data_IF_913022312270
#
_entry.id   IF_913022312270
#
_cell.length_a   1.000
_cell.length_b   1.000
_cell.length_c   1.000
_cell.angle_alpha   90.00
_cell.angle_beta   90.00
_cell.angle_gamma   90.00
#
_symmetry.space_group_name_H-M   'P 1'
#
loop_
_entity.id
_entity.type
_entity.pdbx_description
1 polymer ?
#
# COMPACT_ATOMS: atom_id res chain seq x y z
N UNK A 1 -20.95 -0.93 -1.74
CA UNK A 1 -19.97 -0.18 -3.00
C UNK A 1 -18.64 -1.11 -3.58
N UNK A 2 -18.49 -0.96 -4.62
CA UNK A 2 -17.01 -1.27 -5.16
C UNK A 2 -15.86 -1.08 -4.39
N UNK A 3 -15.67 -2.09 -4.22
CA UNK A 3 -14.05 -1.94 -3.72
C UNK A 3 -12.93 -1.27 -4.09
N UNK A 4 -11.80 -1.33 -3.68
CA UNK A 4 -10.15 -0.61 -4.57
C UNK A 4 -9.99 -1.81 -5.20
N UNK A 5 -10.33 -3.17 -5.15
CA UNK A 5 -10.01 -4.01 -6.47
C UNK A 5 -10.85 -4.05 -7.33
N UNK A 6 -11.92 -3.74 -7.00
CA UNK A 6 -13.47 -3.87 -7.96
C UNK A 6 -12.89 -2.47 -9.46
N UNK A 7 -12.71 -1.58 -8.53
CA UNK A 7 -12.07 -0.53 -9.78
C UNK A 7 -10.51 -0.73 -10.44
N UNK A 8 -9.68 -1.51 -9.87
CA UNK A 8 -8.85 -1.88 -10.58
C UNK A 8 -8.89 -3.07 -11.70
N UNK A 9 -10.29 -3.62 -11.36
CA UNK A 9 -10.63 -4.47 -12.36
C UNK A 9 -11.81 -3.66 -13.78
N UNK A 10 -12.18 -2.30 -13.06
CA UNK A 10 -12.77 -1.29 -14.43
C UNK A 10 -12.18 -1.43 -15.47
N UNK A 11 -12.96 -0.91 -16.38
CA UNK A 11 -11.92 -0.59 -17.76
C UNK A 11 -10.99 0.85 -17.58
N UNK A 12 -11.22 1.67 -16.47
CA UNK A 12 -10.34 2.87 -16.27
C UNK A 12 -9.18 1.82 -15.69
N UNK A 13 -9.10 1.11 -14.56
CA UNK A 13 -8.20 0.58 -13.71
C UNK A 13 -7.28 -0.04 -14.55
N UNK A 14 -8.31 -0.80 -15.97
CA UNK A 14 -6.97 -1.65 -17.05
C UNK A 14 -6.38 -0.43 -17.93
N UNK A 15 -6.98 0.74 -17.72
CA UNK A 15 -6.46 1.79 -18.68
C UNK A 15 -4.84 2.26 -17.88
N UNK A 16 -5.29 2.33 -16.54
CA UNK A 16 -4.20 2.56 -15.76
C UNK A 16 -2.85 1.64 -14.99
N UNK A 17 -3.11 0.47 -15.39
CA UNK A 17 -2.26 -0.42 -15.07
C UNK A 17 -1.48 -0.89 -16.59
N UNK A 18 -2.37 -0.58 -17.74
CA UNK A 18 -1.41 -0.81 -19.20
C UNK A 18 -0.65 0.63 -19.13
N UNK A 19 -0.74 1.61 -18.74
CA UNK A 19 -0.06 3.38 -18.70
C UNK A 19 0.80 2.78 -17.88
N UNK A 20 0.65 2.49 -16.33
CA UNK A 20 1.61 2.26 -15.49
C UNK A 20 2.70 1.46 -15.82
N UNK A 21 2.30 0.10 -16.58
CA UNK A 21 3.26 -0.60 -17.18
C UNK A 21 3.92 -0.21 -18.30
N UNK A 22 3.58 0.33 -19.04
CA UNK A 22 3.81 1.30 -20.55
C UNK A 22 5.15 2.17 -19.86
N UNK A 23 4.76 2.98 -18.81
CA UNK A 23 5.67 4.18 -18.54
C UNK A 23 6.78 3.40 -17.69
N UNK A 24 6.44 2.37 -16.57
CA UNK A 24 8.16 2.08 -16.01
C UNK A 24 8.78 0.91 -16.95
N UNK A 25 8.03 0.22 -18.22
CA UNK A 25 8.72 -0.78 -18.70
C UNK A 25 8.96 -1.97 -18.08
N UNK A 26 7.42 -2.26 -17.55
CA UNK A 26 7.12 -3.27 -16.60
C UNK A 26 5.88 -4.39 -17.36
N UNK A 27 5.99 -5.38 -17.42
CA UNK A 27 4.57 -6.25 -17.92
C UNK A 27 3.74 -5.89 -16.70
N UNK A 28 2.70 -6.18 -17.12
CA UNK A 28 1.46 -5.27 -17.34
C UNK A 28 0.54 -6.30 -16.41
N UNK A 29 0.92 -7.65 -16.47
CA UNK A 29 0.48 -8.44 -15.04
C UNK A 29 1.63 -8.56 -14.33
N UNK A 30 2.30 -8.57 -14.19
CA UNK A 30 3.09 -7.75 -12.44
C UNK A 30 2.71 -6.58 -12.35
N UNK A 31 2.60 -5.71 -13.40
CA UNK A 31 2.27 -4.49 -12.60
C UNK A 31 0.97 -4.28 -11.85
N UNK A 32 0.07 -5.26 -12.59
CA UNK A 32 -1.44 -5.16 -11.95
C UNK A 32 -1.41 -6.37 -10.80
N UNK A 33 -0.48 -7.17 -10.52
CA UNK A 33 0.09 -8.05 -9.18
C UNK A 33 0.30 -7.15 -8.45
N UNK A 34 1.63 -5.73 -8.68
CA UNK A 34 1.93 -5.20 -7.31
C UNK A 34 1.31 -3.95 -6.90
N UNK A 35 0.08 -3.47 -8.03
CA UNK A 35 -1.06 -2.55 -7.54
C UNK A 35 -1.95 -3.83 -6.96
N UNK A 36 -2.31 -5.09 -7.43
CA UNK A 36 -3.35 -5.70 -6.34
C UNK A 36 -3.02 -5.82 -4.88
N UNK A 37 -1.24 -5.93 -4.97
CA UNK A 37 -1.06 -5.75 -3.40
C UNK A 37 -1.01 -4.63 -2.63
N UNK A 38 -0.30 -3.72 -3.61
CA UNK A 38 -0.14 -2.50 -3.12
C UNK A 38 -1.13 -1.42 -2.78
N UNK A 39 -2.39 -1.49 -3.22
CA UNK A 39 -3.45 -0.86 -2.90
C UNK A 39 -4.02 -0.72 -1.26
N UNK A 40 -4.49 -2.18 -0.81
CA UNK A 40 -4.97 -2.43 0.22
C UNK A 40 -3.78 -1.73 1.38
N UNK A 41 -2.58 -1.61 0.98
CA UNK A 41 -1.64 -1.14 2.21
C UNK A 41 -1.03 0.14 1.96
N UNK A 42 -1.86 0.59 1.20
CA UNK A 42 -1.89 1.93 0.49
C UNK A 42 -2.96 2.53 1.27
N UNK A 43 -4.10 2.54 1.07
CA UNK A 43 -5.20 2.42 1.58
C UNK A 43 -5.30 2.20 3.15
N UNK A 44 -4.87 1.23 3.76
CA UNK A 44 -4.82 1.13 5.26
C UNK A 44 -4.03 1.71 6.05
N UNK A 45 -2.73 2.32 5.37
CA UNK A 45 -1.83 3.34 5.99
C UNK A 45 -2.25 4.65 5.39
N UNK A 46 -3.09 4.98 4.51
CA UNK A 46 -4.17 6.62 4.97
C UNK A 46 -4.92 6.42 5.71
N UNK A 47 -5.84 5.25 5.81
CA UNK A 47 -6.40 5.10 7.04
C UNK A 47 -6.01 5.62 8.25
N UNK A 48 -5.10 5.25 8.70
CA UNK A 48 -3.98 5.16 10.01
C UNK A 48 -3.85 6.65 10.06
N UNK A 49 -3.24 7.03 9.22
CA UNK A 49 -3.21 8.77 9.01
C UNK A 49 -3.83 9.40 9.38
N UNK A 50 -5.03 8.98 8.70
CA UNK A 50 -6.23 10.03 9.02
C UNK A 50 -6.78 9.70 10.37
N UNK A 51 -6.54 8.88 10.99
CA UNK A 51 -7.07 8.43 12.35
C UNK A 51 -6.43 9.75 13.28
N UNK A 52 -5.47 10.40 12.95
CA UNK A 52 -5.24 11.39 13.74
C UNK A 52 -6.43 12.88 13.05
N UNK A 53 -6.13 14.14 13.31
CA UNK A 53 -6.76 15.25 12.94
C UNK A 53 -5.81 15.97 12.35
N UNK A 54 -4.38 15.96 12.57
CA UNK A 54 -3.50 16.36 11.31
C UNK A 54 -3.28 15.67 10.28
N UNK A 55 -3.44 14.18 10.03
CA UNK A 55 -2.96 13.60 8.92
C UNK A 55 -4.60 13.58 8.35
N UNK A 56 -5.86 13.77 9.13
CA UNK A 56 -6.87 13.65 8.46
C UNK A 56 -7.16 14.84 7.30
N UNK A 57 -6.81 15.84 8.05
CA UNK A 57 -6.66 17.54 7.20
C UNK A 57 -5.41 17.63 6.45
N UNK A 58 -4.17 17.06 6.57
CA UNK A 58 -3.40 16.89 5.20
C UNK A 58 -3.85 16.16 4.06
N UNK A 59 -4.82 14.74 4.45
CA UNK A 59 -5.09 14.13 3.19
C UNK A 59 -6.23 14.70 2.57
N UNK A 60 -7.39 15.33 3.01
CA UNK A 60 -8.17 16.35 2.96
C UNK A 60 -7.62 17.38 2.06
N UNK A 61 -6.95 18.13 2.50
CA UNK A 61 -5.90 18.75 1.86
C UNK A 61 -5.44 19.15 0.18
N UNK A 62 -4.65 17.55 0.41
CA UNK A 62 -4.37 16.65 -0.41
C UNK A 62 -5.15 16.78 -1.93
N UNK A 63 -6.09 16.18 -1.09
CA UNK A 63 -7.31 15.74 -2.35
C UNK A 63 -8.48 16.85 -2.86
N UNK A 64 -8.42 17.96 -2.13
CA UNK A 64 -9.10 19.02 -2.44
C UNK A 64 -8.06 20.20 -3.99
N UNK A 65 -6.96 20.30 -3.12
CA UNK A 65 -6.34 21.17 -3.90
C UNK A 65 -5.26 20.26 -5.12
N UNK A 66 -4.79 19.44 -4.97
CA UNK A 66 -3.65 18.40 -5.72
C UNK A 66 -4.72 17.43 -6.35
N UNK A 67 -5.10 16.34 -5.79
CA UNK A 67 -5.89 15.55 -6.12
C UNK A 67 -7.09 15.06 -6.02
N UNK A 68 -7.83 15.78 -6.66
CA UNK A 68 -9.31 16.42 -7.20
C UNK A 68 -9.92 15.13 -7.93
N UNK A 69 -9.07 14.47 -8.73
CA UNK A 69 -9.86 13.66 -9.32
C UNK A 69 -9.45 13.97 -11.15
N UNK A 70 -8.93 15.27 -11.95
CA UNK A 70 -8.35 16.33 -12.88
C UNK A 70 -7.51 14.87 -13.86
N UNK A 71 -6.76 14.51 -12.84
CA UNK A 71 -5.72 13.57 -13.40
C UNK A 71 -6.01 12.47 -14.56
N UNK A 72 -7.54 12.18 -14.03
CA UNK A 72 -7.95 10.80 -14.52
C UNK A 72 -8.76 10.86 -15.72
N UNK A 73 -9.08 12.49 -15.85
CA UNK A 73 -9.76 13.32 -17.19
C UNK A 73 -8.87 13.28 -18.86
N UNK A 74 -7.22 13.00 -18.25
CA UNK A 74 -6.50 12.72 -19.27
C UNK A 74 -5.30 11.66 -19.10
N UNK A 75 -5.82 10.62 -18.54
CA UNK A 75 -5.01 9.52 -19.08
C UNK A 75 -4.01 9.30 -19.95
N UNK A 76 -4.53 9.71 -21.68
CA UNK A 76 -3.98 9.25 -22.46
C UNK A 76 -2.62 10.61 -23.42
N UNK A 77 -3.29 12.02 -22.01
CA UNK A 77 -1.99 12.72 -21.87
C UNK A 77 -1.03 12.15 -21.28
N UNK A 78 -1.30 11.43 -20.00
CA UNK A 78 -0.02 11.26 -19.16
C UNK A 78 0.58 10.50 -19.72
N UNK A 79 0.03 9.24 -20.31
CA UNK A 79 0.95 8.21 -20.56
C UNK A 79 1.47 8.13 -22.00
N UNK A 80 0.84 9.16 -22.90
CA UNK A 80 1.38 9.27 -24.68
C UNK A 80 2.36 9.67 -24.54
N UNK A 81 2.94 10.38 -23.68
CA UNK A 81 4.35 11.39 -24.15
C UNK A 81 5.43 10.23 -23.33
N UNK A 82 5.43 9.29 -22.49
CA UNK A 82 6.11 9.32 -20.84
C UNK A 82 5.63 9.46 -19.75
N UNK A 83 5.24 9.79 -18.47
CA UNK A 83 5.11 9.99 -17.54
C UNK A 83 5.83 10.99 -16.48
N UNK A 84 5.46 11.93 -16.94
CA UNK A 84 6.48 13.48 -16.69
C UNK A 84 7.10 13.23 -14.77
N UNK A 85 8.44 13.69 -15.37
CA UNK A 85 9.17 13.87 -13.55
C UNK A 85 8.65 14.39 -12.93
N UNK A 86 7.53 15.45 -12.82
CA UNK A 86 6.66 15.63 -11.53
C UNK A 86 5.52 15.13 -11.27
N UNK A 87 5.02 14.07 -11.74
CA UNK A 87 3.88 13.45 -11.41
C UNK A 87 5.03 12.08 -10.81
N UNK A 88 6.26 11.79 -11.34
CA UNK A 88 6.51 10.64 -10.18
C UNK A 88 6.99 11.04 -9.16
N UNK A 89 7.62 12.61 -8.86
CA UNK A 89 8.38 13.36 -7.81
C UNK A 89 6.47 13.55 -6.83
N UNK A 90 5.81 13.85 -7.24
CA UNK A 90 4.48 13.70 -6.50
C UNK A 90 4.02 12.37 -5.65
N UNK A 91 4.05 11.11 -6.52
CA UNK A 91 4.09 10.37 -6.48
C UNK A 91 4.95 9.68 -5.08
N UNK A 92 6.23 10.11 -5.36
CA UNK A 92 7.61 9.91 -4.28
C UNK A 92 7.27 10.02 -3.04
N UNK A 93 6.84 11.84 -3.32
CA UNK A 93 6.04 13.18 -2.05
C UNK A 93 5.07 12.03 -1.01
N UNK A 94 3.94 11.83 -1.79
CA UNK A 94 2.92 10.56 -1.76
C UNK A 94 3.17 9.45 -0.72
N UNK A 95 4.10 8.34 -1.68
CA UNK A 95 4.39 7.52 -0.88
C UNK A 95 5.38 7.31 0.71
N UNK A 96 6.47 8.57 0.48
CA UNK A 96 6.66 9.28 1.65
C UNK A 96 6.27 9.47 2.63
N UNK A 97 4.77 10.60 2.33
CA UNK A 97 3.86 10.70 3.64
C UNK A 97 3.47 9.74 4.26
N UNK A 98 2.62 8.80 3.39
CA UNK A 98 1.57 7.47 3.40
C UNK A 98 2.49 6.23 4.22
N UNK A 99 3.73 5.81 4.12
CA UNK A 99 4.57 4.95 4.47
C UNK A 99 5.70 4.89 5.31
N UNK A 100 6.03 6.75 5.53
CA UNK A 100 7.23 7.27 6.06
C UNK A 100 8.16 5.99 5.66
N UNK A 101 9.05 5.31 7.21
CA UNK A 101 10.12 4.83 7.22
C UNK A 101 9.76 2.91 6.62
N UNK A 102 8.37 3.30 6.71
CA UNK A 102 7.86 1.42 5.92
C UNK A 102 7.74 1.26 4.24
N UNK A 103 7.93 2.32 3.78
CA UNK A 103 8.30 1.95 2.10
C UNK A 103 9.23 0.98 1.57
N UNK A 104 10.03 1.37 1.97
CA UNK A 104 11.16 -0.02 1.54
C UNK A 104 10.98 -1.09 1.70
N UNK A 105 10.67 -1.45 3.15
CA UNK A 105 10.22 -2.85 3.33
C UNK A 105 9.00 -3.50 2.34
N UNK A 106 7.94 -2.33 2.37
CA UNK A 106 6.54 -2.91 1.53
C UNK A 106 7.09 -2.98 0.20
N UNK A 107 7.99 -2.37 -0.31
CA UNK A 107 8.31 -2.22 -2.02
C UNK A 107 8.96 -3.59 -1.74
N UNK A 108 10.02 -4.01 -1.28
CA UNK A 108 10.81 -5.63 -0.84
C UNK A 108 9.68 -6.40 -1.17
N UNK A 109 8.96 -6.52 -0.07
CA UNK A 109 7.88 -7.83 -0.43
C UNK A 109 7.15 -8.04 -1.28
N UNK A 110 6.87 -6.79 -1.44
CA UNK A 110 5.40 -6.62 -3.07
C UNK A 110 6.79 -7.29 -4.09
N UNK A 111 7.71 -6.59 -4.36
CA UNK A 111 8.49 -7.18 -5.03
C UNK A 111 8.86 -8.55 -5.43
N UNK A 112 9.45 -9.08 -3.90
CA UNK A 112 9.73 -10.80 -4.39
C UNK A 112 8.30 -11.46 -4.80
N UNK A 113 6.98 -10.95 -3.92
CA UNK A 113 5.79 -11.86 -4.57
C UNK A 113 5.42 -11.89 -6.16
N UNK A 114 5.46 -10.48 -6.38
CA UNK A 114 5.53 -9.72 -7.89
C UNK A 114 6.40 -10.58 -8.68
N UNK A 115 7.88 -10.86 -8.09
CA UNK A 115 9.21 -11.70 -9.01
C UNK A 115 9.45 -10.18 -9.80
N UNK A 116 9.86 -9.21 -9.03
CA UNK A 116 9.90 -7.89 -9.25
C UNK A 116 11.20 -7.58 -8.62
N UNK A 117 12.15 -6.42 -8.50
CA UNK A 117 13.21 -5.69 -7.54
C UNK A 117 12.37 -4.73 -6.90
N UNK A 118 12.77 -4.46 -5.55
CA UNK A 118 11.98 -3.46 -4.82
C UNK A 118 11.89 -2.06 -5.63
N UNK A 119 13.14 -1.92 -6.93
CA UNK A 119 13.23 -0.33 -7.64
C UNK A 119 12.07 -0.36 -8.82
N UNK A 120 12.17 -1.32 -9.37
CA UNK A 120 10.74 -1.32 -10.00
C UNK A 120 9.25 -1.42 -9.24
N UNK A 121 9.36 -2.32 -8.24
CA UNK A 121 8.00 -1.48 -7.48
C UNK A 121 8.17 -0.10 -7.26
N UNK A 122 8.86 0.20 -6.37
CA UNK A 122 8.80 1.36 -6.50
C UNK A 122 8.59 3.00 -7.45
N UNK A 123 8.96 2.10 -8.63
CA UNK A 123 8.65 3.13 -9.95
C UNK A 123 7.35 2.87 -10.50
N UNK A 124 6.63 1.76 -10.35
CA UNK A 124 5.42 1.79 -10.50
C UNK A 124 4.53 2.66 -9.69
N UNK A 125 4.70 2.52 -7.99
CA UNK A 125 3.94 2.49 -6.91
C UNK A 125 4.33 4.20 -7.01
N UNK A 126 4.99 5.23 -7.80
CA UNK A 126 6.10 6.77 -7.62
C UNK A 126 4.67 6.81 -9.59
N UNK A 127 4.49 6.50 -10.02
CA UNK A 127 3.58 6.63 -10.79
C UNK A 127 1.89 6.36 -10.69
N UNK A 128 1.30 5.49 -9.96
CA UNK A 128 -0.03 4.82 -9.29
C UNK A 128 -0.24 5.56 -8.47
N UNK A 129 0.39 6.20 -7.15
CA UNK A 129 0.54 6.66 -6.05
C UNK A 129 -0.67 8.20 -6.60
N UNK A 130 -0.23 9.36 -7.53
CA UNK A 130 -1.16 10.45 -7.47
C UNK A 130 -2.34 10.05 -8.27
N UNK A 131 -2.44 8.78 -9.37
CA UNK A 131 -3.77 8.19 -9.76
C UNK A 131 -5.18 7.41 -8.66
N UNK A 132 -4.05 6.77 -7.65
CA UNK A 132 -4.67 6.42 -6.52
C UNK A 132 -5.06 7.53 -5.71
N UNK A 133 -4.69 8.67 -5.49
CA UNK A 133 -5.13 9.61 -4.62
C UNK A 133 -6.36 10.54 -5.72
N UNK A 134 -6.20 10.53 -6.92
CA UNK A 134 -6.81 11.21 -7.90
C UNK A 134 -8.59 10.48 -8.01
N UNK A 135 -8.34 8.65 -7.65
CA UNK A 135 -9.31 8.07 -7.54
C UNK A 135 -9.84 8.37 -6.64
N UNK A 136 -9.45 8.63 -5.76
CA UNK A 136 -9.98 8.74 -3.92
C UNK A 136 -10.66 10.23 -4.04
N UNK A 137 -9.61 11.52 -4.37
CA UNK A 137 -10.51 12.56 -4.79
C UNK A 137 -11.75 12.93 -5.48
N UNK A 138 -12.17 12.16 -6.20
CA UNK A 138 -13.26 11.85 -7.31
C UNK A 138 -14.12 11.39 -6.52
N UNK A 139 -14.27 10.09 -5.85
CA UNK A 139 -14.81 9.37 -4.66
C UNK A 139 -15.62 10.29 -3.93
N UNK A 140 -14.65 11.19 -3.16
CA UNK A 140 -14.27 11.54 -2.19
C UNK A 140 -15.50 13.06 -2.31
N UNK A 141 -15.66 13.36 -3.56
CA UNK A 141 -16.44 14.59 -4.47
C UNK A 141 -17.79 13.60 -5.10
N UNK A 142 -18.08 12.35 -5.63
CA UNK A 142 -19.39 11.91 -5.75
C UNK A 142 -19.96 11.39 -4.56
N UNK A 143 -19.07 11.49 -3.25
CA UNK A 143 -20.09 11.19 -2.19
C UNK A 143 -20.15 11.84 -1.01
N UNK A 144 -20.03 13.12 -1.39
CA UNK A 144 -19.91 14.87 -0.31
C UNK A 144 -18.96 14.31 0.93
N UNK A 145 -18.08 13.84 0.89
CA UNK A 145 -17.24 13.48 2.00
C UNK A 145 -16.56 15.31 2.66
N UNK A 146 -17.13 15.77 3.89
CA UNK A 146 -16.83 17.32 3.77
C UNK A 146 -15.70 16.91 5.37
N UNK A 147 -16.23 16.17 6.29
CA UNK A 147 -15.42 15.50 7.19
C UNK A 147 -13.95 14.59 7.67
N UNK A 148 -13.32 15.16 8.02
CA UNK A 148 -12.54 14.01 8.63
C UNK A 148 -13.22 12.61 8.83
N UNK A 149 -14.63 12.08 9.85
CA UNK A 149 -15.06 11.16 10.14
C UNK A 149 -15.77 10.51 8.67
N UNK A 150 -15.95 11.49 7.89
CA UNK A 150 -16.38 10.70 6.55
C UNK A 150 -15.60 10.36 5.44
N UNK A 151 -14.01 10.89 5.46
CA UNK A 151 -13.02 10.34 5.22
C UNK A 151 -12.60 9.09 5.46
N UNK A 152 -12.66 8.93 6.41
CA UNK A 152 -12.13 7.67 7.12
C UNK A 152 -13.20 6.72 6.77
N UNK A 153 -14.15 6.74 6.63
CA UNK A 153 -15.65 5.78 6.56
C UNK A 153 -15.48 5.51 4.95
N UNK A 154 -15.22 6.66 4.21
CA UNK A 154 -14.71 6.64 2.87
C UNK A 154 -13.83 5.34 2.84
N UNK A 155 -12.32 5.31 3.10
CA UNK A 155 -10.99 4.55 2.80
C UNK A 155 -11.70 3.36 3.93
N UNK A 156 -12.43 3.16 4.95
CA UNK A 156 -12.53 1.79 5.58
C UNK A 156 -13.51 1.23 4.21
N UNK A 157 -14.83 1.98 3.85
CA UNK A 157 -15.85 1.44 2.69
C UNK A 157 -14.97 0.77 1.51
N UNK A 158 -13.88 1.73 1.17
CA UNK A 158 -12.91 0.54 0.31
C UNK A 158 -12.22 -0.54 0.02
N UNK A 159 -11.77 -0.04 1.50
CA UNK A 159 -11.03 -1.28 2.08
C UNK A 159 -12.20 -2.80 2.25
N UNK A 160 -13.26 -2.35 3.02
CA UNK A 160 -14.27 -3.65 3.37
C UNK A 160 -14.94 -4.10 2.23
N UNK A 161 -15.12 -3.50 1.03
CA UNK A 161 -15.54 -4.03 -0.15
C UNK A 161 -14.64 -4.92 -1.03
N UNK A 162 -14.00 -5.19 -0.82
CA UNK A 162 -12.63 -6.17 -1.33
C UNK A 162 -13.18 -7.13 -0.18
N UNK A 163 -13.21 -8.46 -1.02
CA UNK A 163 -13.42 -10.10 0.27
C UNK A 163 -12.28 -10.21 0.63
N UNK A 164 -11.63 -9.62 1.16
CA UNK A 164 -10.24 -9.64 1.82
C UNK A 164 -10.33 -10.50 3.43
N UNK A 165 -11.14 -11.35 3.79
CA UNK A 165 -10.85 -12.14 4.81
C UNK A 165 -9.10 -12.34 5.09
N UNK A 166 -8.67 -13.18 3.67
CA UNK A 166 -7.40 -13.63 3.52
C UNK A 166 -6.50 -12.32 3.40
N UNK A 167 -6.44 -10.92 3.14
CA UNK A 167 -5.44 -9.98 2.92
C UNK A 167 -5.51 -9.42 4.30
N UNK A 168 -6.30 -9.21 5.13
CA UNK A 168 -6.57 -8.68 6.09
C UNK A 168 -4.77 -8.91 7.40
N UNK A 169 -4.87 -10.63 7.50
CA UNK A 169 -3.61 -11.12 7.71
C UNK A 169 -2.46 -10.57 7.33
N UNK A 170 -2.45 -10.67 5.81
CA UNK A 170 -1.04 -9.78 4.92
C UNK A 170 -1.05 -8.48 5.32
N UNK A 171 -1.67 -7.64 4.97
CA UNK A 171 -1.66 -6.50 5.42
C UNK A 171 -1.67 -6.17 7.20
N UNK A 172 -1.53 -6.80 7.90
CA UNK A 172 -1.46 -6.38 9.32
C UNK A 172 -0.09 -7.05 9.25
N UNK A 173 0.43 -8.21 8.88
CA UNK A 173 1.76 -8.70 8.60
C UNK A 173 3.03 -7.61 8.35
N UNK A 174 2.74 -6.84 6.99
CA UNK A 174 3.11 -6.10 6.50
C UNK A 174 3.02 -4.72 7.06
N UNK A 175 2.34 -4.36 7.98
CA UNK A 175 2.15 -2.80 8.57
C UNK A 175 2.61 -3.32 9.85
N UNK A 176 2.41 -4.33 10.53
CA UNK A 176 2.63 -4.64 12.30
C UNK A 176 2.57 -5.52 12.19
N UNK A 177 3.58 -6.45 11.89
CA UNK A 177 3.76 -7.98 12.62
C UNK A 177 4.07 -7.88 14.32
N UNK A 178 4.54 -7.49 14.98
CA UNK A 178 5.27 -7.33 16.12
C UNK A 178 4.82 -6.05 17.08
N UNK A 179 4.11 -5.27 16.30
CA UNK A 179 3.43 -3.74 17.00
C UNK A 179 4.64 -2.88 17.60
N UNK A 180 6.07 -3.14 16.87
CA UNK A 180 6.75 -1.87 17.14
C UNK A 180 7.11 -1.18 15.96
N UNK A 181 6.27 -1.05 15.04
CA UNK A 181 6.50 -0.59 13.47
C UNK A 181 7.67 -0.69 12.79
N UNK A 182 8.31 -1.76 12.68
CA UNK A 182 9.55 -2.55 12.06
C UNK A 182 8.63 -3.89 11.24
N UNK A 183 8.78 -3.13 10.06
CA UNK A 183 8.22 -4.06 8.69
C UNK A 183 9.35 -4.96 8.68
N UNK A 184 10.68 -4.52 8.53
CA UNK A 184 11.89 -5.33 8.15
C UNK A 184 12.49 -6.57 8.66
N UNK A 185 12.21 -6.72 10.56
CA UNK A 185 12.49 -7.43 11.49
C UNK A 185 11.34 -9.13 10.94
N UNK A 186 10.32 -8.22 10.86
CA UNK A 186 9.22 -9.44 10.54
C UNK A 186 9.17 -10.17 9.37
N UNK A 187 9.23 -9.58 8.25
CA UNK A 187 9.77 -9.75 6.99
C UNK A 187 10.74 -10.73 6.78
N UNK A 188 12.19 -10.49 7.57
CA UNK A 188 13.59 -11.16 7.85
C UNK A 188 13.26 -12.43 8.77
N UNK A 189 12.47 -12.50 10.04
CA UNK A 189 11.94 -13.92 10.80
C UNK A 189 10.79 -14.59 9.82
N UNK A 190 10.35 -13.98 8.88
CA UNK A 190 9.06 -15.04 8.02
C UNK A 190 10.19 -15.28 6.67
N UNK A 191 11.49 -15.26 6.55
CA UNK A 191 11.83 -15.77 5.58
C UNK A 191 13.65 -16.89 6.05
N UNK A 192 13.85 -16.34 6.66
CA UNK A 192 15.06 -16.63 7.74
C UNK A 192 14.47 -18.11 8.36
N UNK A 193 13.15 -18.19 9.01
CA UNK A 193 12.75 -19.24 9.72
C UNK A 193 12.42 -20.07 9.08
N UNK A 194 13.19 -20.74 7.98
CA UNK A 194 12.28 -22.00 7.86
C UNK A 194 12.43 -23.27 8.55
N UNK A 195 11.55 -23.55 9.07
CA UNK A 195 11.63 -24.84 9.91
C UNK A 195 12.35 -24.84 11.07
N UNK A 196 11.36 -24.12 12.04
CA UNK A 196 11.51 -24.91 13.73
C UNK A 196 10.26 -25.29 14.16
N UNK A 197 10.15 -26.26 14.00
CA UNK A 197 9.57 -27.05 15.03
C UNK A 197 9.37 -26.49 16.28
N UNK A 198 8.62 -25.90 16.62
CA UNK A 198 8.42 -25.84 18.07
C UNK A 198 8.46 -27.17 19.09
N UNK A 199 9.95 -27.01 19.60
CA UNK A 199 9.93 -27.90 20.63
C UNK A 199 10.70 -27.20 21.85
N UNK A 200 9.76 -27.23 23.23
CA UNK A 200 9.22 -26.18 24.36
C UNK A 200 10.86 -27.17 24.93
N UNK A 201 11.68 -26.17 25.50
CA UNK A 201 12.70 -26.87 26.08
C UNK A 201 13.70 -25.73 27.03
N UNK A 202 12.40 -25.05 27.78
CA UNK A 202 12.92 -23.92 28.68
C UNK A 202 14.34 -23.66 29.21
N UNK A 203 15.89 -22.83 29.08
CA UNK A 203 17.18 -23.10 29.85
C UNK A 203 16.81 -23.27 31.24
N UNK A 204 15.65 -23.18 31.43
CA UNK A 204 15.43 -23.39 33.03
C UNK A 204 15.57 -24.52 34.01
N UNK A 205 15.74 -26.06 32.97
CA UNK A 205 15.94 -27.29 33.46
C UNK A 205 17.47 -27.92 33.31
N UNK A 206 18.37 -27.05 33.43
CA UNK A 206 19.88 -27.65 33.04
C UNK A 206 20.57 -27.14 34.28
N UNK A 207 19.97 -26.62 35.54
CA UNK A 207 20.82 -25.87 36.10
C UNK A 207 20.15 -26.88 37.99
N UNK A 208 19.24 -27.19 38.21
CA UNK A 208 18.93 -27.98 39.04
C UNK A 208 19.47 -29.72 39.65
N UNK A 209 20.38 -30.28 38.79
CA UNK A 209 21.22 -31.39 38.74
C UNK A 209 22.16 -31.34 39.28
N UNK A 210 23.16 -30.14 39.80
CA UNK A 210 24.74 -30.68 39.98
C UNK A 210 25.05 -29.76 41.40
N UNK A 211 24.01 -29.47 42.35
CA UNK A 211 24.34 -29.30 43.41
C UNK A 211 23.18 -30.48 44.56
N UNK A 212 23.85 -31.50 44.64
CA UNK A 212 23.13 -32.63 45.37
C UNK A 212 23.35 -33.62 46.04
N UNK A 213 24.67 -33.71 46.59
CA UNK A 213 25.33 -34.63 47.34
C UNK A 213 26.47 -33.98 48.11
#
# INVERSE_FOLDING_TARGET
MAGILDLLNSDLGKQIVSGVAGSTGTDSSKTSSVLTMALPVLMKAMERNAATPEGAQSLQNALENKHDGSILDNLGGLFGGGVDDSVKQDGAGILSHILGDKQQGVEQVIGQKAGLDAGSVANILKVAAPLVMGMLGKQKKEQNVSSSGDLTGLLGGLLGGSSASNDQSFLEKILDADGDGSVIDDVAGMFLGGDKKSSGGGIGGMLGGMFGK
#
